data_IF_194817690887
#
_entry.id   IF_194817690887
#
_cell.length_a   1.000
_cell.length_b   1.000
_cell.length_c   1.000
_cell.angle_alpha   90.00
_cell.angle_beta   90.00
_cell.angle_gamma   90.00
#
_symmetry.space_group_name_H-M   'P 1'
#
loop_
_entity.id
_entity.type
_entity.pdbx_description
1 polymer ?
#
# COMPACT_ATOMS: atom_id res chain seq x y z
N UNK A 1 -95.83 43.10 25.40
CA UNK A 1 -94.89 43.68 24.67
C UNK A 1 -93.25 43.96 25.03
N UNK A 2 -92.81 43.74 23.66
CA UNK A 2 -91.54 43.71 23.76
C UNK A 2 -90.30 42.55 24.06
N UNK A 3 -89.90 41.70 23.04
CA UNK A 3 -88.86 40.50 23.09
C UNK A 3 -87.36 41.67 22.49
N UNK A 4 -86.30 41.41 23.13
CA UNK A 4 -85.45 40.86 22.97
C UNK A 4 -84.05 40.67 23.25
N UNK A 5 -83.10 39.55 23.33
CA UNK A 5 -81.96 40.04 23.27
C UNK A 5 -80.87 40.08 24.64
N UNK A 6 -80.85 38.79 25.28
CA UNK A 6 -79.25 38.84 26.42
C UNK A 6 -78.14 38.28 25.68
N UNK A 7 -77.46 38.82 25.52
CA UNK A 7 -75.79 38.40 24.76
C UNK A 7 -75.16 37.88 26.06
N UNK A 8 -74.69 36.03 26.25
CA UNK A 8 -73.91 35.24 27.01
C UNK A 8 -72.70 35.09 26.20
N UNK A 9 -71.40 35.83 26.47
CA UNK A 9 -70.51 35.38 26.09
C UNK A 9 -70.02 34.34 26.61
N UNK A 10 -68.95 33.35 25.36
CA UNK A 10 -68.55 32.29 25.16
C UNK A 10 -66.90 32.16 25.90
N UNK A 11 -66.66 31.84 26.28
CA UNK A 11 -65.05 31.81 27.10
C UNK A 11 -64.23 30.91 26.50
N UNK A 12 -63.45 31.28 25.52
CA UNK A 12 -62.54 30.36 24.66
C UNK A 12 -61.26 29.51 25.60
N UNK A 13 -61.12 28.41 25.69
CA UNK A 13 -60.49 27.67 26.62
C UNK A 13 -58.77 27.06 25.15
N UNK A 14 -58.11 27.90 25.92
CA UNK A 14 -56.99 27.30 25.22
C UNK A 14 -56.47 26.18 25.67
N UNK A 15 -56.12 25.03 25.39
CA UNK A 15 -55.35 23.88 25.70
C UNK A 15 -54.01 24.02 24.77
N UNK A 16 -52.88 24.12 26.21
CA UNK A 16 -51.47 24.02 25.74
C UNK A 16 -51.22 22.16 25.33
N UNK A 17 -50.31 22.18 24.28
CA UNK A 17 -49.58 20.84 23.90
C UNK A 17 -48.75 21.14 24.55
N UNK A 18 -48.03 20.46 25.39
CA UNK A 18 -46.48 20.43 25.59
C UNK A 18 -45.37 19.38 24.58
N UNK A 19 -44.72 20.00 24.03
CA UNK A 19 -44.17 19.13 23.12
C UNK A 19 -43.17 18.45 23.50
N UNK A 20 -42.61 17.42 23.86
CA UNK A 20 -41.63 16.94 24.64
C UNK A 20 -40.35 17.53 23.75
N UNK A 21 -39.46 18.04 24.25
CA UNK A 21 -37.98 18.02 23.26
C UNK A 21 -37.53 17.22 23.28
N UNK A 22 -37.18 15.92 22.76
CA UNK A 22 -35.84 15.15 22.97
C UNK A 22 -34.98 16.12 22.44
N UNK A 23 -34.23 15.87 24.13
CA UNK A 23 -32.75 16.47 24.08
C UNK A 23 -31.87 15.80 22.91
N UNK A 24 -31.49 15.99 21.72
CA UNK A 24 -30.62 15.07 21.02
C UNK A 24 -29.27 14.92 21.39
N UNK A 25 -28.81 14.27 21.96
CA UNK A 25 -27.25 14.02 23.11
C UNK A 25 -26.38 14.30 22.20
N UNK A 26 -25.16 15.13 22.32
CA UNK A 26 -24.48 15.26 21.27
C UNK A 26 -23.63 14.46 21.35
N UNK A 27 -23.46 13.63 19.78
CA UNK A 27 -23.02 12.48 19.39
C UNK A 27 -20.83 12.51 20.05
N UNK A 28 -21.17 12.07 21.20
CA UNK A 28 -19.34 12.10 21.56
C UNK A 28 -18.53 11.85 19.94
N UNK A 29 -18.01 13.25 19.79
CA UNK A 29 -17.07 12.41 18.47
C UNK A 29 -15.96 11.44 19.86
N UNK A 30 -16.00 9.94 19.28
CA UNK A 30 -15.15 9.03 19.96
C UNK A 30 -13.53 9.57 19.14
N UNK A 31 -13.14 10.55 19.75
CA UNK A 31 -11.56 10.63 19.10
C UNK A 31 -10.80 9.23 18.91
N UNK A 32 -10.74 9.10 17.76
CA UNK A 32 -9.09 7.94 17.39
C UNK A 32 -8.63 7.67 18.37
N UNK A 33 -7.93 6.81 19.15
CA UNK A 33 -6.95 6.60 20.25
C UNK A 33 -6.17 6.09 19.07
N UNK A 34 -5.30 7.46 18.82
CA UNK A 34 -3.89 6.56 17.57
C UNK A 34 -3.02 6.12 19.05
N UNK A 35 -2.58 4.47 18.94
CA UNK A 35 -1.82 4.21 19.59
C UNK A 35 -0.40 4.49 18.79
N UNK A 36 0.84 4.27 19.66
CA UNK A 36 2.11 4.01 19.43
C UNK A 36 2.70 2.81 18.62
N UNK A 37 1.81 1.54 19.15
CA UNK A 37 2.11 -0.12 18.91
C UNK A 37 0.90 -0.02 17.93
N UNK A 38 1.16 -1.38 16.49
CA UNK A 38 0.22 -1.90 16.24
C UNK A 38 -1.04 -2.54 16.82
N UNK A 39 -1.85 -2.24 16.25
CA UNK A 39 -3.11 -3.58 16.92
C UNK A 39 -2.71 -4.97 16.99
N UNK A 40 -2.48 -5.29 18.64
CA UNK A 40 -2.09 -6.97 18.12
C UNK A 40 -3.15 -7.80 17.71
N UNK A 41 -4.26 -7.57 17.89
CA UNK A 41 -5.03 -8.26 16.80
C UNK A 41 -6.25 -7.93 15.87
N UNK A 42 -6.54 -8.42 14.58
CA UNK A 42 -7.54 -8.16 13.84
C UNK A 42 -8.84 -8.32 14.43
N UNK A 43 -9.97 -7.21 13.71
CA UNK A 43 -11.33 -7.64 13.57
C UNK A 43 -11.51 -8.91 13.43
N UNK A 44 -12.68 -9.32 14.16
CA UNK A 44 -13.18 -10.70 13.07
C UNK A 44 -13.90 -10.91 12.05
N UNK A 45 -14.27 -12.02 11.32
CA UNK A 45 -13.80 -12.02 10.42
C UNK A 45 -15.05 -11.86 9.47
N UNK A 46 -16.44 -11.30 10.10
CA UNK A 46 -17.88 -11.10 10.32
C UNK A 46 -17.54 -10.03 9.66
N UNK A 47 -16.71 -8.78 11.06
CA UNK A 47 -17.22 -7.67 11.30
C UNK A 47 -16.80 -6.31 10.24
N UNK A 48 -17.33 -5.19 10.54
CA UNK A 48 -17.71 -4.67 8.98
C UNK A 48 -16.41 -3.77 8.17
N UNK A 49 -16.65 -3.84 7.30
CA UNK A 49 -15.40 -2.81 6.49
C UNK A 49 -14.75 -1.96 7.25
N UNK A 50 -15.50 -0.72 7.85
CA UNK A 50 -15.25 0.48 8.79
C UNK A 50 -14.72 -0.03 9.57
N UNK A 51 -14.26 -1.37 10.14
CA UNK A 51 -13.56 -1.91 11.53
C UNK A 51 -12.09 -2.81 10.63
N UNK A 52 -12.51 -2.96 10.14
CA UNK A 52 -10.79 -3.41 9.14
C UNK A 52 -10.42 -1.87 8.40
N UNK A 53 -10.81 -1.14 8.18
CA UNK A 53 -10.64 0.40 7.89
C UNK A 53 -9.58 1.02 8.77
N UNK A 54 -10.59 0.67 10.22
CA UNK A 54 -9.89 1.35 11.04
C UNK A 54 -8.62 0.76 11.38
N UNK A 55 -8.62 -0.02 11.82
CA UNK A 55 -7.46 -1.47 11.94
C UNK A 55 -6.27 -1.21 11.01
N UNK A 56 -6.83 -0.68 9.60
CA UNK A 56 -5.61 -0.51 8.85
C UNK A 56 -4.93 0.71 8.99
N UNK A 57 -5.46 1.62 9.34
CA UNK A 57 -5.11 3.06 10.06
C UNK A 57 -4.10 3.00 11.08
N UNK A 58 -4.56 2.15 11.95
CA UNK A 58 -4.41 1.87 13.27
C UNK A 58 -2.67 1.13 13.11
N UNK A 59 -2.62 0.14 12.15
CA UNK A 59 -1.32 -0.03 11.74
C UNK A 59 -0.24 1.18 11.14
N UNK A 60 -1.02 1.66 9.89
CA UNK A 60 -0.25 2.91 9.10
C UNK A 60 0.15 3.82 10.21
N UNK A 61 -0.35 4.13 11.41
CA UNK A 61 -0.17 5.39 12.36
C UNK A 61 1.00 4.55 13.22
N UNK A 62 0.93 3.29 13.73
CA UNK A 62 1.98 2.77 14.40
C UNK A 62 3.27 2.86 13.63
N UNK A 63 2.74 1.98 12.50
CA UNK A 63 4.12 1.81 11.39
C UNK A 63 4.94 3.12 10.98
N UNK A 64 4.14 4.78 10.96
CA UNK A 64 5.14 6.17 11.16
C UNK A 64 5.28 6.85 12.02
N UNK A 65 5.23 5.66 13.47
CA UNK A 65 5.69 6.73 14.52
C UNK A 65 7.30 6.66 14.59
N UNK A 66 7.73 7.12 15.20
CA UNK A 66 9.52 7.09 15.12
C UNK A 66 9.93 6.06 15.70
N UNK A 67 11.14 5.14 14.93
CA UNK A 67 11.76 4.08 15.76
C UNK A 67 12.57 4.47 16.83
N UNK A 68 12.58 3.40 17.47
CA UNK A 68 13.47 3.69 18.85
C UNK A 68 15.08 3.34 18.14
N UNK A 69 16.11 4.45 18.76
CA UNK A 69 17.44 4.22 18.30
C UNK A 69 18.44 3.03 18.44
N UNK A 70 18.67 2.41 17.19
CA UNK A 70 19.40 0.71 17.87
C UNK A 70 18.34 0.10 17.82
N UNK A 71 16.65 -0.38 18.00
CA UNK A 71 15.84 -1.04 17.95
C UNK A 71 15.18 -0.75 16.62
N UNK A 72 15.50 -1.57 15.67
CA UNK A 72 14.50 -1.86 14.27
C UNK A 72 13.15 -2.37 14.91
N UNK A 73 12.18 -1.54 14.23
CA UNK A 73 10.84 -1.86 14.19
C UNK A 73 9.86 -1.92 15.33
N UNK A 74 11.04 -1.16 16.51
CA UNK A 74 9.99 -0.79 17.85
C UNK A 74 9.70 0.49 17.54
N UNK A 75 8.65 1.15 18.04
CA UNK A 75 8.31 2.48 18.38
C UNK A 75 9.17 3.15 19.70
N UNK A 76 9.37 4.40 19.49
CA UNK A 76 9.52 5.02 20.25
C UNK A 76 8.01 5.95 20.99
N UNK A 77 7.77 5.35 21.49
CA UNK A 77 6.60 5.88 22.11
C UNK A 77 6.71 7.38 23.35
N UNK A 78 7.72 7.13 24.17
CA UNK A 78 8.19 8.37 24.39
C UNK A 78 8.08 9.43 23.42
N UNK A 79 8.72 9.91 22.36
CA UNK A 79 8.33 10.55 21.34
C UNK A 79 6.52 11.02 20.38
N UNK A 80 6.30 12.04 20.52
CA UNK A 80 4.78 12.23 19.44
C UNK A 80 5.24 11.64 18.01
N UNK A 81 4.14 10.98 17.38
CA UNK A 81 4.21 11.11 16.00
C UNK A 81 4.67 12.20 15.21
N UNK A 82 4.73 11.51 14.33
CA UNK A 82 5.88 12.84 13.38
C UNK A 82 6.73 13.51 14.01
N UNK A 83 7.57 13.05 14.74
CA UNK A 83 8.71 13.89 15.38
C UNK A 83 10.27 13.11 14.52
N UNK A 84 11.22 13.82 14.03
CA UNK A 84 12.23 13.90 13.15
C UNK A 84 13.23 12.31 13.15
N UNK A 85 13.45 11.48 12.42
CA UNK A 85 14.00 10.21 12.48
C UNK A 85 13.59 9.41 11.40
N UNK A 86 14.01 7.94 11.29
CA UNK A 86 12.83 7.04 10.47
C UNK A 86 11.94 6.56 11.48
N UNK A 87 11.01 6.10 10.39
CA UNK A 87 9.66 5.80 11.05
C UNK A 87 10.10 4.12 11.22
N UNK A 88 9.01 3.46 12.33
CA UNK A 88 9.46 2.23 12.56
C UNK A 88 9.43 1.31 11.46
N UNK A 89 8.51 1.49 10.42
CA UNK A 89 8.62 0.40 9.32
C UNK A 89 10.25 1.25 8.10
N UNK A 90 10.57 2.42 8.33
CA UNK A 90 11.92 3.08 7.54
C UNK A 90 13.26 2.03 8.39
N UNK A 91 12.38 1.60 9.82
CA UNK A 91 13.85 0.86 10.55
C UNK A 91 13.71 -1.18 9.98
N UNK A 92 12.79 -1.53 9.40
CA UNK A 92 12.77 -2.81 8.99
C UNK A 92 13.95 -3.28 7.96
N UNK A 93 14.20 -4.56 7.66
CA UNK A 93 15.09 -4.59 6.98
C UNK A 93 14.25 -4.81 5.41
N UNK A 94 15.00 -4.31 4.65
CA UNK A 94 14.77 -4.08 2.66
C UNK A 94 15.23 -5.67 2.39
N UNK A 95 14.41 -6.14 1.42
CA UNK A 95 15.31 -6.88 0.39
C UNK A 95 16.52 -7.07 0.68
N UNK A 96 17.91 -6.00 0.47
CA UNK A 96 18.92 -6.35 0.07
C UNK A 96 19.89 -6.01 1.03
N UNK A 97 19.05 -6.34 2.56
CA UNK A 97 19.54 -6.35 3.64
C UNK A 97 19.15 -8.10 3.87
N UNK A 98 17.98 -8.45 3.26
CA UNK A 98 17.52 -9.99 3.74
C UNK A 98 18.08 -11.12 2.84
N UNK A 99 18.04 -10.92 1.33
CA UNK A 99 18.64 -11.74 0.32
C UNK A 99 19.98 -11.40 -0.16
N UNK A 100 21.34 -11.32 0.61
CA UNK A 100 22.53 -11.11 0.03
C UNK A 100 22.93 -11.89 -0.67
N UNK A 101 24.10 -11.49 -1.32
CA UNK A 101 24.55 -12.34 -2.76
C UNK A 101 25.07 -13.30 -1.90
N UNK A 102 25.41 -14.64 -3.17
CA UNK A 102 25.77 -15.99 -2.88
C UNK A 102 24.84 -16.51 -1.24
N UNK A 103 23.50 -15.63 -1.31
CA UNK A 103 22.92 -16.34 0.01
C UNK A 103 23.59 -16.53 0.80
N UNK A 104 23.95 -15.38 1.14
CA UNK A 104 24.38 -15.46 2.72
C UNK A 104 23.60 -15.22 3.90
N UNK A 105 24.20 -15.75 5.10
CA UNK A 105 23.51 -15.30 6.06
C UNK A 105 23.31 -13.51 6.16
N UNK A 106 22.38 -13.27 6.23
CA UNK A 106 22.29 -11.60 6.38
C UNK A 106 22.63 -10.89 7.83
N UNK A 107 22.40 -11.56 8.91
CA UNK A 107 23.77 -11.26 10.20
C UNK A 107 22.48 -11.10 11.16
N UNK A 108 22.40 -10.56 12.33
CA UNK A 108 21.64 -10.08 13.12
C UNK A 108 20.48 -8.78 13.07
N UNK A 109 19.16 -8.84 13.31
CA UNK A 109 18.29 -8.23 13.43
C UNK A 109 18.86 -6.54 13.24
N UNK A 110 19.06 -6.17 14.40
CA UNK A 110 19.02 -4.63 14.56
C UNK A 110 20.68 -4.60 14.33
N UNK A 111 21.47 -5.14 13.20
CA UNK A 111 22.59 -4.39 12.36
C UNK A 111 21.91 -3.15 12.02
N UNK A 112 23.34 -1.91 12.19
CA UNK A 112 22.85 -0.57 11.83
C UNK A 112 22.34 -0.01 10.21
N UNK A 113 21.25 0.91 10.74
CA UNK A 113 20.52 1.46 9.26
C UNK A 113 21.73 2.02 7.87
N UNK A 114 20.81 1.29 6.41
CA UNK A 114 21.94 1.34 5.68
C UNK A 114 20.93 2.32 4.73
N UNK A 115 21.94 3.02 4.09
CA UNK A 115 21.18 4.39 2.66
C UNK A 115 20.40 3.46 2.17
N UNK A 116 19.85 3.34 1.55
CA UNK A 116 18.24 2.67 1.39
C UNK A 116 18.76 2.83 -0.44
N UNK A 117 18.75 1.89 -1.53
CA UNK A 117 19.35 1.88 -2.84
C UNK A 117 18.10 1.67 -3.34
N UNK A 118 17.25 2.61 -4.19
CA UNK A 118 16.05 1.80 -4.80
C UNK A 118 16.27 1.69 -6.19
N UNK A 119 15.33 0.92 -6.73
CA UNK A 119 15.05 0.60 -8.20
C UNK A 119 13.74 0.29 -8.55
N UNK A 120 12.88 0.22 -9.90
CA UNK A 120 12.33 -0.18 -10.36
C UNK A 120 12.50 -1.79 -9.85
N UNK A 121 11.39 -2.23 -9.13
CA UNK A 121 11.22 -3.98 -8.87
C UNK A 121 10.34 -4.11 -9.85
N UNK A 122 10.90 -5.10 -10.46
CA UNK A 122 9.71 -6.34 -11.66
C UNK A 122 10.00 -7.91 -11.07
N UNK A 123 9.15 -7.65 -10.40
CA UNK A 123 9.04 -9.76 -9.45
C UNK A 123 8.12 -10.48 -10.74
N UNK A 124 8.06 -10.21 -12.04
CA UNK A 124 7.70 -11.27 -12.63
C UNK A 124 9.25 -10.96 -13.88
N UNK A 125 9.65 -10.52 -13.82
CA UNK A 125 11.39 -10.72 -14.30
C UNK A 125 11.91 -11.69 -13.45
N UNK A 126 11.81 -11.78 -12.68
CA UNK A 126 11.99 -13.23 -11.30
C UNK A 126 11.30 -14.42 -11.70
N UNK A 127 12.14 -15.29 -13.05
CA UNK A 127 11.32 -16.33 -13.39
C UNK A 127 11.24 -17.45 -12.26
N UNK A 128 9.61 -17.43 -12.06
CA UNK A 128 8.93 -18.93 -12.17
C UNK A 128 7.38 -19.28 -12.88
N UNK A 129 6.82 -17.97 -12.92
CA UNK A 129 5.21 -18.00 -13.48
C UNK A 129 4.57 -17.92 -14.88
N UNK A 130 4.11 -18.77 -15.28
CA UNK A 130 3.07 -18.53 -16.39
C UNK A 130 2.12 -17.47 -16.56
N UNK A 131 2.15 -17.19 -15.33
CA UNK A 131 1.16 -15.50 -15.11
C UNK A 131 1.95 -14.25 -14.89
N UNK A 132 2.22 -14.27 -16.32
CA UNK A 132 3.43 -12.99 -16.25
C UNK A 132 2.52 -11.78 -17.09
N UNK A 133 1.64 -11.70 -17.74
CA UNK A 133 0.70 -10.38 -17.68
C UNK A 133 0.06 -9.77 -16.54
N UNK A 134 -0.26 -10.20 -15.27
CA UNK A 134 -1.09 -9.73 -14.32
C UNK A 134 0.20 -9.35 -13.28
N UNK A 135 1.40 -10.11 -13.25
CA UNK A 135 1.63 -9.59 -12.32
C UNK A 135 3.01 -8.77 -12.66
N UNK A 136 3.70 -8.95 -13.90
CA UNK A 136 4.18 -7.55 -14.72
C UNK A 136 3.61 -5.65 -14.58
N UNK A 137 2.24 -6.03 -14.85
CA UNK A 137 1.31 -4.70 -14.74
C UNK A 137 0.99 -4.17 -13.25
N UNK A 138 0.88 -5.40 -12.23
CA UNK A 138 0.75 -5.06 -10.72
C UNK A 138 2.41 -5.00 -10.04
N UNK A 139 3.65 -5.31 -10.65
CA UNK A 139 4.58 -4.86 -10.31
C UNK A 139 5.47 -4.19 -11.30
N UNK A 140 5.38 -2.85 -11.49
CA UNK A 140 6.39 -2.15 -11.40
C UNK A 140 6.95 -2.16 -13.50
N UNK A 141 5.92 -1.98 -14.03
CA UNK A 141 5.62 -1.13 -14.97
C UNK A 141 6.55 -0.19 -14.98
N UNK A 142 6.90 0.59 -16.14
CA UNK A 142 7.11 1.98 -15.76
C UNK A 142 6.39 2.76 -15.62
N UNK A 143 6.60 3.41 -14.54
CA UNK A 143 5.51 4.52 -13.73
C UNK A 143 6.38 5.96 -14.35
N UNK A 144 6.28 6.67 -14.92
CA UNK A 144 6.82 8.12 -14.74
C UNK A 144 5.48 9.01 -14.36
N UNK A 145 5.80 9.72 -13.72
CA UNK A 145 5.38 10.79 -12.93
C UNK A 145 5.21 12.06 -13.77
N UNK A 146 4.17 12.75 -13.57
CA UNK A 146 3.63 14.31 -14.27
C UNK A 146 5.14 15.17 -14.32
N UNK A 147 6.43 14.90 -13.47
CA UNK A 147 7.90 15.61 -14.04
C UNK A 147 8.36 14.99 -14.56
N UNK A 148 8.30 13.85 -15.80
CA UNK A 148 8.91 13.02 -16.17
C UNK A 148 10.19 12.07 -15.11
N UNK A 149 9.86 11.91 -13.84
CA UNK A 149 10.73 11.15 -13.41
C UNK A 149 10.08 9.81 -12.93
N UNK A 150 10.94 8.75 -13.22
CA UNK A 150 10.32 7.11 -12.71
C UNK A 150 9.92 7.22 -11.08
N UNK A 151 8.75 6.19 -10.66
CA UNK A 151 8.63 5.50 -9.77
C UNK A 151 9.26 4.87 -9.35
N UNK A 152 9.92 4.49 -8.42
CA UNK A 152 10.86 3.44 -7.43
C UNK A 152 10.11 2.67 -6.66
N UNK A 153 10.28 2.01 -6.28
CA UNK A 153 10.03 0.80 -5.35
C UNK A 153 10.69 0.24 -4.38
N UNK A 154 10.04 -0.60 -3.12
CA UNK A 154 11.18 -0.88 -1.95
C UNK A 154 9.88 -1.50 -1.81
N UNK A 155 10.54 -3.11 -0.96
CA UNK A 155 9.72 -3.72 0.16
C UNK A 155 11.07 -4.20 1.46
N UNK A 156 9.85 -3.93 2.21
CA UNK A 156 10.75 -4.28 3.50
C UNK A 156 9.91 -5.31 4.47
N UNK A 157 10.35 -5.97 5.47
CA UNK A 157 9.85 -6.77 6.41
C UNK A 157 9.96 -6.79 7.51
N UNK A 158 9.77 -7.00 8.99
CA UNK A 158 9.52 -6.65 9.76
C UNK A 158 10.17 -8.08 10.64
N UNK A 159 10.77 -7.77 12.07
CA UNK A 159 11.51 -8.76 12.64
C UNK A 159 10.83 -10.14 12.82
N UNK A 160 9.57 -10.26 12.87
CA UNK A 160 8.72 -11.88 13.10
C UNK A 160 8.90 -12.35 11.40
N UNK A 161 8.92 -11.74 10.24
CA UNK A 161 9.03 -12.30 9.04
C UNK A 161 11.06 -12.47 8.70
N UNK A 162 11.21 -11.46 9.52
CA UNK A 162 13.12 -11.51 9.28
C UNK A 162 13.39 -13.18 9.65
N UNK A 163 12.98 -13.18 11.22
CA UNK A 163 13.65 -14.19 11.93
C UNK A 163 12.81 -15.71 11.57
N UNK A 164 11.91 -15.56 10.77
CA UNK A 164 11.37 -16.59 10.21
C UNK A 164 12.05 -17.12 8.82
N UNK A 165 12.79 -16.42 8.11
CA UNK A 165 13.55 -16.12 6.90
C UNK A 165 14.79 -16.50 7.21
N UNK A 166 15.45 -16.09 8.72
CA UNK A 166 17.39 -16.39 8.54
C UNK A 166 17.03 -18.12 9.31
N UNK A 167 15.82 -18.32 10.50
CA UNK A 167 15.76 -19.47 11.26
C UNK A 167 15.50 -20.87 10.51
N UNK A 168 14.77 -20.67 8.99
CA UNK A 168 14.74 -21.41 8.55
C UNK A 168 15.81 -21.62 6.89
N UNK A 169 17.13 -20.40 7.14
CA UNK A 169 17.89 -20.56 6.04
C UNK A 169 17.35 -20.28 4.28
N UNK A 170 16.01 -19.47 4.76
CA UNK A 170 15.40 -19.43 3.15
C UNK A 170 15.89 -17.89 2.86
N UNK A 171 16.55 -17.34 3.25
CA UNK A 171 17.41 -16.01 2.37
C UNK A 171 18.44 -17.20 1.01
N UNK A 172 18.56 -18.52 1.24
CA UNK A 172 19.22 -19.25 0.26
C UNK A 172 18.23 -19.86 -0.28
N UNK A 173 18.51 -19.55 -2.06
CA UNK A 173 17.41 -20.30 -2.84
C UNK A 173 17.92 -21.73 -3.15
N UNK A 174 18.96 -22.44 -3.10
CA UNK A 174 18.96 -23.63 -2.59
C UNK A 174 17.64 -24.50 -1.59
N UNK A 175 18.11 -24.03 -0.77
CA UNK A 175 16.89 -24.56 0.32
C UNK A 175 15.34 -24.35 0.55
N UNK A 176 15.29 -22.74 0.28
CA UNK A 176 13.61 -22.34 -0.41
C UNK A 176 12.88 -22.87 -1.27
N UNK A 177 14.12 -23.32 -2.16
CA UNK A 177 13.31 -23.69 -3.62
C UNK A 177 12.56 -25.18 -3.43
N UNK A 178 13.03 -25.72 -1.95
CA UNK A 178 12.73 -27.37 -1.82
C UNK A 178 11.79 -27.27 -0.61
N UNK A 179 11.36 -26.26 -0.20
CA UNK A 179 9.92 -25.86 0.91
C UNK A 179 9.00 -26.27 0.88
N UNK A 180 8.23 -27.06 1.10
CA UNK A 180 6.77 -27.70 0.90
C UNK A 180 5.84 -26.82 1.84
N UNK A 181 6.33 -26.71 3.07
CA UNK A 181 5.32 -25.98 3.94
C UNK A 181 5.96 -24.57 4.59
N UNK A 182 5.79 -23.69 3.36
CA UNK A 182 6.42 -22.27 4.26
C UNK A 182 4.86 -21.63 4.52
N UNK A 183 5.39 -21.19 5.59
CA UNK A 183 3.99 -20.62 6.81
C UNK A 183 4.68 -19.68 7.91
N UNK A 184 4.24 -18.07 7.52
CA UNK A 184 4.54 -17.29 8.44
C UNK A 184 4.31 -17.39 9.66
N UNK A 185 4.92 -17.15 11.26
CA UNK A 185 4.31 -17.08 12.36
C UNK A 185 3.17 -15.92 12.24
N UNK A 186 2.09 -15.65 13.12
CA UNK A 186 1.47 -14.61 13.45
C UNK A 186 2.11 -13.31 13.83
N UNK A 187 1.85 -12.14 13.33
CA UNK A 187 2.16 -10.66 13.22
C UNK A 187 3.69 -10.72 12.07
N UNK A 188 4.11 -11.50 11.35
CA UNK A 188 4.63 -11.49 10.15
C UNK A 188 3.79 -10.39 8.99
N UNK A 189 4.67 -9.37 9.05
CA UNK A 189 4.19 -8.12 8.12
C UNK A 189 5.08 -7.84 7.03
N UNK A 190 4.61 -7.49 5.73
CA UNK A 190 5.82 -6.80 4.74
C UNK A 190 4.89 -5.87 4.46
N UNK A 191 5.99 -4.94 3.73
CA UNK A 191 5.47 -3.42 3.67
C UNK A 191 6.17 -3.59 2.06
N UNK A 192 5.32 -2.95 1.21
CA UNK A 192 5.96 -2.74 -0.02
C UNK A 192 5.36 -0.85 -0.51
N UNK A 193 6.48 -0.01 -0.47
CA UNK A 193 6.41 1.03 -1.10
C UNK A 193 6.54 1.59 -2.35
N UNK A 194 5.76 2.48 -2.81
CA UNK A 194 6.05 3.59 -4.19
C UNK A 194 6.32 4.92 -3.55
N UNK A 195 7.57 5.77 -4.46
CA UNK A 195 7.92 6.71 -4.23
C UNK A 195 8.39 7.33 -5.40
N UNK A 196 7.99 8.81 -5.67
CA UNK A 196 8.49 9.75 -6.26
C UNK A 196 9.98 10.72 -5.92
N UNK A 197 10.66 10.83 -6.90
CA UNK A 197 11.47 12.08 -6.90
C UNK A 197 11.23 13.10 -6.27
N UNK A 198 11.00 14.20 -5.45
CA UNK A 198 10.75 15.34 -4.94
C UNK A 198 12.19 16.97 -5.54
N UNK A 199 10.89 17.28 -6.03
CA UNK A 199 12.05 18.86 -7.20
C UNK A 199 11.58 19.82 -6.21
N UNK A 200 12.71 20.47 -6.80
CA UNK A 200 12.06 22.17 -5.95
C UNK A 200 10.96 22.60 -6.99
N UNK A 201 10.32 21.93 -7.68
CA UNK A 201 8.71 22.21 -8.06
C UNK A 201 7.35 21.63 -6.88
N UNK A 202 7.89 20.44 -6.07
CA UNK A 202 7.12 19.70 -5.14
C UNK A 202 7.16 20.70 -4.02
N UNK A 203 6.02 20.32 -3.14
CA UNK A 203 5.62 20.71 -1.87
C UNK A 203 6.01 19.47 -0.81
N UNK A 204 7.19 19.26 -0.76
CA UNK A 204 8.04 18.04 0.22
C UNK A 204 6.97 18.09 2.16
N UNK A 205 6.83 18.99 1.91
CA UNK A 205 5.75 19.63 3.55
C UNK A 205 4.62 18.39 3.45
N UNK A 206 4.06 18.00 2.52
CA UNK A 206 2.95 17.09 2.26
C UNK A 206 3.63 15.64 1.96
N UNK A 207 4.58 15.59 2.48
CA UNK A 207 4.83 14.19 2.11
C UNK A 207 5.99 13.43 3.16
N UNK A 208 5.78 11.72 3.44
CA UNK A 208 6.57 11.34 4.21
C UNK A 208 7.71 11.36 3.14
N UNK A 209 8.80 11.53 3.79
CA UNK A 209 10.20 11.93 3.02
C UNK A 209 11.32 10.69 3.67
N UNK A 210 12.35 10.00 2.97
CA UNK A 210 13.18 9.75 2.42
C UNK A 210 14.82 10.08 1.90
N UNK A 211 16.16 10.28 2.49
CA UNK A 211 17.20 10.23 1.59
C UNK A 211 17.40 8.74 1.15
N UNK A 212 17.67 8.56 -0.78
CA UNK A 212 18.29 7.44 -0.95
C UNK A 212 18.63 7.38 -2.08
N UNK A 213 19.45 6.90 -2.26
CA UNK A 213 20.09 5.94 -3.67
C UNK A 213 19.50 5.91 -4.38
N UNK A 214 19.06 6.02 -6.04
CA UNK A 214 18.10 5.69 -6.96
C UNK A 214 19.14 5.29 -8.23
N UNK A 215 18.24 4.42 -8.81
CA UNK A 215 19.15 3.99 -9.69
C UNK A 215 18.73 5.21 -11.07
N UNK A 216 19.56 5.16 -11.97
CA UNK A 216 19.74 5.91 -12.80
C UNK A 216 19.33 5.04 -14.52
N UNK A 217 18.48 5.60 -15.31
CA UNK A 217 17.78 4.71 -16.36
C UNK A 217 18.10 5.33 -17.91
N UNK A 218 18.56 4.89 -18.85
CA UNK A 218 18.68 5.55 -20.75
C UNK A 218 17.01 5.58 -20.89
N UNK A 219 17.45 6.29 -21.85
CA UNK A 219 16.16 7.16 -22.42
C UNK A 219 15.00 5.71 -22.81
N UNK A 220 15.31 4.61 -23.40
CA UNK A 220 14.59 3.55 -23.43
C UNK A 220 14.78 2.34 -21.63
N UNK A 221 14.73 3.14 -20.96
CA UNK A 221 14.52 2.85 -19.17
C UNK A 221 15.50 1.38 -19.14
N UNK A 222 16.58 1.67 -19.76
CA UNK A 222 17.44 0.62 -19.02
C UNK A 222 18.03 1.02 -17.89
N UNK A 223 17.95 0.25 -16.83
CA UNK A 223 19.43 0.45 -15.79
C UNK A 223 20.58 0.60 -16.25
N UNK A 224 21.46 2.32 -15.90
CA UNK A 224 22.96 2.34 -16.41
C UNK A 224 23.66 2.01 -15.80
N UNK A 225 23.38 1.08 -14.46
CA UNK A 225 24.07 0.33 -13.40
C UNK A 225 24.77 1.55 -12.22
N UNK A 226 24.39 3.32 -12.87
CA UNK A 226 24.73 4.17 -11.77
C UNK A 226 23.34 4.43 -11.01
N UNK A 227 23.51 5.12 -9.66
CA UNK A 227 22.66 5.79 -9.08
C UNK A 227 23.22 7.09 -8.62
N UNK A 228 21.86 7.63 -8.19
CA UNK A 228 22.50 9.21 -7.62
C UNK A 228 21.54 9.22 -6.49
N UNK A 229 21.90 10.08 -5.66
CA UNK A 229 21.12 10.77 -4.28
C UNK A 229 19.68 11.78 -4.78
N UNK A 230 18.51 11.04 -4.10
CA UNK A 230 17.58 12.00 -4.31
C UNK A 230 16.79 11.96 -3.08
N UNK A 231 15.86 12.95 -3.05
CA UNK A 231 14.71 12.84 -1.81
C UNK A 231 13.49 12.41 -2.32
N UNK A 232 13.26 11.72 -1.59
CA UNK A 232 11.97 10.48 -2.21
C UNK A 232 10.48 11.10 -1.34
N UNK A 233 9.49 11.15 -1.91
CA UNK A 233 8.53 11.56 -1.05
C UNK A 233 7.14 9.80 -1.02
N UNK A 234 6.66 9.41 -0.36
CA UNK A 234 5.81 8.17 -0.33
C UNK A 234 4.33 8.59 -0.94
N UNK A 235 4.28 8.13 -2.51
CA UNK A 235 3.18 8.12 -2.92
C UNK A 235 2.08 7.01 -2.92
N UNK A 236 2.93 5.37 -2.35
CA UNK A 236 1.90 4.62 -2.53
C UNK A 236 2.29 3.78 -1.27
N UNK A 237 1.40 2.91 -0.81
CA UNK A 237 1.87 1.84 0.71
C UNK A 237 1.23 0.62 0.57
N UNK A 238 1.59 -0.44 0.29
CA UNK A 238 0.87 -2.21 0.87
C UNK A 238 1.66 -1.79 1.88
N UNK A 239 0.79 -2.69 3.32
CA UNK A 239 0.59 -3.14 4.43
C UNK A 239 -0.29 -4.77 4.43
N UNK A 240 0.99 -5.61 4.14
CA UNK A 240 0.42 -6.50 4.86
C UNK A 240 0.47 -7.49 6.16
N UNK A 241 -0.13 -8.23 6.93
CA UNK A 241 -0.49 -8.24 8.23
C UNK A 241 -0.80 -10.15 7.92
N UNK A 242 -0.03 -10.91 8.96
CA UNK A 242 -0.53 -12.35 8.97
C UNK A 242 -0.99 -12.05 10.64
N UNK A 243 -2.52 -11.53 10.85
CA UNK A 243 -2.99 -11.18 11.90
C UNK A 243 -3.12 -12.60 12.71
N UNK A 244 -2.89 -12.84 13.68
CA UNK A 244 -3.55 -13.72 14.53
C UNK A 244 -4.75 -14.35 14.34
N UNK A 245 -5.70 -15.42 14.14
CA UNK A 245 -6.54 -16.23 14.06
C UNK A 245 -6.76 -16.06 12.59
N UNK A 246 -6.11 -15.77 11.54
CA UNK A 246 -6.45 -15.65 10.12
C UNK A 246 -5.06 -16.72 9.42
N UNK A 247 -5.59 -17.47 8.75
CA UNK A 247 -4.74 -18.38 7.91
C UNK A 247 -4.34 -17.76 7.05
N UNK A 248 -5.09 -17.09 5.94
CA UNK A 248 -4.45 -16.02 4.97
C UNK A 248 -3.89 -14.35 5.81
N UNK A 249 -4.03 -13.58 4.90
CA UNK A 249 -3.33 -12.29 5.39
C UNK A 249 -4.06 -11.66 5.23
N UNK A 250 -4.00 -9.93 5.94
CA UNK A 250 -5.00 -9.06 5.87
C UNK A 250 -3.82 -7.77 4.87
N UNK A 251 -4.42 -7.10 3.81
CA UNK A 251 -4.36 -6.30 2.90
C UNK A 251 -4.92 -5.13 3.29
N UNK A 252 -3.94 -4.36 3.06
CA UNK A 252 -4.38 -2.66 3.98
C UNK A 252 -3.26 -1.91 2.83
N UNK A 253 -4.02 -0.97 1.73
CA UNK A 253 -3.53 0.37 0.99
C UNK A 253 -4.15 1.58 0.72
N UNK A 254 -2.55 2.04 0.72
CA UNK A 254 -2.62 3.39 0.69
C UNK A 254 -1.68 4.06 -0.23
N UNK A 255 -2.36 5.40 -0.07
CA UNK A 255 -2.04 6.33 -1.28
C UNK A 255 -1.87 7.91 -0.96
N UNK A 256 -0.75 8.72 -1.11
CA UNK A 256 -0.72 9.97 -1.19
C UNK A 256 -1.97 10.80 -2.07
N UNK A 257 -2.93 11.43 -1.41
CA UNK A 257 -3.99 12.11 -1.31
C UNK A 257 -3.93 13.03 -2.96
N UNK A 258 -2.43 13.66 -3.18
CA UNK A 258 -1.79 14.11 -4.53
C UNK A 258 -1.34 13.31 -5.91
N UNK A 259 -2.07 12.39 -5.52
CA UNK A 259 -1.46 11.23 -7.05
C UNK A 259 -2.39 11.28 -8.19
N UNK A 260 -3.66 11.46 -7.70
CA UNK A 260 -4.66 11.81 -8.61
C UNK A 260 -5.67 12.27 -7.85
N UNK A 261 -7.02 13.02 -8.47
CA UNK A 261 -7.79 13.56 -7.91
C UNK A 261 -8.81 12.90 -7.25
N UNK A 262 -9.85 13.26 -5.73
CA UNK A 262 -10.47 12.75 -5.92
C UNK A 262 -12.02 12.09 -6.85
N UNK A 263 -12.62 11.16 -6.58
CA UNK A 263 -13.94 11.47 -7.65
C UNK A 263 -14.78 11.73 -6.70
N UNK A 264 -16.41 12.58 -7.51
CA UNK A 264 -17.26 12.29 -7.02
C UNK A 264 -18.63 12.08 -7.11
N UNK A 265 -19.66 11.22 -6.85
CA UNK A 265 -20.51 10.97 -7.75
C UNK A 265 -21.67 12.07 -8.07
N UNK A 266 -22.00 12.04 -9.26
CA UNK A 266 -22.49 12.65 -10.41
C UNK A 266 -24.35 12.50 -9.60
N UNK A 267 -25.00 13.54 -9.62
CA UNK A 267 -26.34 12.88 -9.81
C UNK A 267 -26.91 12.05 -10.62
N UNK A 268 -26.60 11.86 -12.20
CA UNK A 268 -27.22 10.74 -12.81
C UNK A 268 -26.32 9.71 -12.30
N UNK A 269 -25.42 9.39 -11.39
CA UNK A 269 -24.62 8.09 -10.94
C UNK A 269 -23.41 7.79 -11.42
N UNK A 270 -22.99 9.09 -12.45
CA UNK A 270 -21.50 8.98 -13.34
C UNK A 270 -20.39 9.28 -12.57
N UNK A 271 -19.17 8.93 -12.14
CA UNK A 271 -18.40 9.40 -11.61
C UNK A 271 -17.30 10.66 -11.99
N UNK A 272 -16.88 11.52 -11.71
CA UNK A 272 -15.90 12.69 -12.11
C UNK A 272 -14.90 13.11 -11.03
N UNK A 273 -14.02 13.51 -11.68
CA UNK A 273 -12.66 13.61 -10.80
C UNK A 273 -12.93 15.22 -10.47
N UNK A 274 -12.53 15.47 -8.92
CA UNK A 274 -12.37 16.74 -8.94
C UNK A 274 -11.32 17.55 -8.09
N UNK A 275 -10.13 18.04 -9.17
CA UNK A 275 -8.99 18.17 -9.31
C UNK A 275 -9.14 19.32 -8.31
N UNK A 276 -8.61 19.24 -7.67
CA UNK A 276 -8.31 20.77 -6.42
C UNK A 276 -6.95 21.82 -6.87
N UNK A 277 -8.10 23.18 -6.98
CA UNK A 277 -6.73 24.28 -7.32
C UNK A 277 -5.72 24.50 -6.90
N UNK A 278 -4.46 24.65 -7.43
CA UNK A 278 -2.86 24.69 -6.91
C UNK A 278 -2.37 23.63 -6.60
N UNK A 279 -3.32 22.10 -6.51
CA UNK A 279 -2.52 20.94 -6.16
C UNK A 279 -2.02 20.33 -7.79
N UNK A 280 -0.69 20.36 -7.49
CA UNK A 280 0.16 19.54 -8.71
C UNK A 280 0.44 17.86 -8.37
N UNK A 281 -1.07 17.25 -8.82
CA UNK A 281 -1.14 15.65 -8.88
C UNK A 281 0.01 14.84 -9.59
N UNK A 282 0.61 14.17 -8.81
CA UNK A 282 1.71 13.39 -9.04
C UNK A 282 1.87 12.45 -10.54
N UNK A 283 0.65 12.13 -10.70
CA UNK A 283 0.13 11.20 -12.04
C UNK A 283 -0.75 11.30 -12.95
N UNK A 284 -1.89 12.67 -12.49
CA UNK A 284 -2.90 12.99 -13.05
C UNK A 284 -2.32 14.10 -14.17
N UNK A 285 -3.37 14.18 -15.11
CA UNK A 285 -3.28 14.71 -16.89
C UNK A 285 -4.90 15.25 -16.87
N UNK A 286 -5.24 16.57 -16.54
CA UNK A 286 -6.50 16.84 -17.08
C UNK A 286 -6.52 16.94 -18.57
N UNK A 287 -5.81 16.34 -19.28
CA UNK A 287 -6.01 16.73 -20.65
C UNK A 287 -5.86 15.49 -21.54
N UNK A 288 -5.11 14.34 -20.71
CA UNK A 288 -5.38 13.24 -21.07
C UNK A 288 -6.48 12.70 -21.79
N UNK A 289 -6.18 12.11 -23.11
CA UNK A 289 -7.59 11.08 -23.23
C UNK A 289 -8.00 10.27 -22.68
N UNK A 290 -9.19 9.74 -22.75
CA UNK A 290 -9.82 8.93 -21.80
C UNK A 290 -9.50 7.20 -21.91
N UNK A 291 -8.78 7.02 -23.40
CA UNK A 291 -8.31 5.90 -23.54
C UNK A 291 -6.57 5.33 -23.43
N UNK A 292 -6.28 6.64 -22.67
CA UNK A 292 -4.84 6.79 -22.36
C UNK A 292 -4.52 6.29 -21.13
N UNK A 293 -5.60 6.58 -20.34
CA UNK A 293 -5.72 6.30 -19.09
C UNK A 293 -5.40 4.82 -18.38
N UNK A 294 -4.65 4.88 -17.32
CA UNK A 294 -3.82 3.79 -16.81
C UNK A 294 -4.05 2.69 -18.25
N UNK A 295 -3.29 3.02 -18.64
CA UNK A 295 -2.48 1.97 -19.88
C UNK A 295 -0.75 1.94 -19.84
N UNK A 296 -0.61 0.77 -19.98
CA UNK A 296 1.15 0.37 -20.17
C UNK A 296 1.47 1.27 -20.96
N UNK A 297 2.61 1.89 -20.68
CA UNK A 297 3.35 2.65 -21.88
C UNK A 297 4.24 1.60 -22.97
N UNK A 298 4.20 0.51 -22.05
CA UNK A 298 5.24 -0.70 -22.94
C UNK A 298 4.54 -1.66 -23.33
N UNK A 299 5.15 -2.46 -24.21
CA UNK A 299 4.77 -4.17 -23.96
C UNK A 299 5.91 -5.45 -23.87
N UNK A 300 5.65 -5.87 -22.33
CA UNK A 300 7.00 -6.27 -21.83
C UNK A 300 7.19 -7.58 -22.96
N UNK A 301 8.26 -8.01 -23.89
CA UNK A 301 9.21 -9.11 -24.18
C UNK A 301 10.25 -9.70 -23.64
N UNK A 302 10.02 -10.86 -24.07
CA UNK A 302 10.86 -11.60 -23.37
C UNK A 302 12.23 -11.54 -24.07
N UNK A 303 13.22 -11.34 -23.61
CA UNK A 303 14.78 -10.71 -24.45
C UNK A 303 15.44 -11.93 -23.56
N UNK A 304 15.72 -13.03 -23.90
CA UNK A 304 16.81 -14.12 -23.74
C UNK A 304 16.33 -14.95 -22.27
N UNK A 305 17.02 -14.25 -21.22
CA UNK A 305 16.38 -15.10 -19.70
C UNK A 305 15.36 -13.71 -19.07
N UNK A 306 15.64 -12.65 -19.52
CA UNK A 306 14.95 -11.04 -19.00
C UNK A 306 13.18 -10.64 -19.71
N UNK A 307 12.17 -10.00 -19.01
CA UNK A 307 11.37 -9.67 -19.92
C UNK A 307 11.99 -7.87 -19.68
N UNK A 308 11.89 -7.64 -20.77
CA UNK A 308 12.23 -5.89 -21.36
C UNK A 308 10.67 -5.50 -21.64
N UNK A 309 10.42 -4.67 -20.95
CA UNK A 309 9.61 -2.94 -21.11
C UNK A 309 9.90 -2.39 -22.57
N UNK A 310 9.64 -2.87 -23.81
CA UNK A 310 9.85 -2.51 -24.90
C UNK A 310 8.64 -0.98 -25.02
N UNK A 311 8.83 -0.14 -25.62
CA UNK A 311 8.24 1.42 -25.09
C UNK A 311 6.79 0.99 -26.54
N UNK A 312 5.42 1.07 -26.19
CA UNK A 312 4.19 1.63 -27.16
C UNK A 312 4.65 2.42 -28.32
N UNK A 313 4.58 2.89 -29.60
CA UNK A 313 4.69 3.58 -30.28
C UNK A 313 3.81 5.66 -29.87
N UNK A 314 4.74 6.68 -29.54
CA UNK A 314 4.76 8.09 -29.03
C UNK A 314 4.92 7.64 -27.35
N UNK A 315 5.67 6.71 -26.85
CA UNK A 315 6.04 6.72 -25.19
C UNK A 315 7.66 6.80 -25.20
N UNK A 316 8.00 7.09 -24.37
CA UNK A 316 9.55 6.93 -23.75
C UNK A 316 9.75 6.91 -22.36
N UNK A 317 10.06 6.47 -21.64
CA UNK A 317 11.26 6.50 -20.00
C UNK A 317 10.79 7.71 -19.42
N UNK A 318 10.50 8.69 -20.46
CA UNK A 318 10.55 9.86 -19.87
C UNK A 318 9.29 10.82 -20.37
N UNK A 319 8.12 9.92 -20.79
CA UNK A 319 7.25 10.37 -21.06
C UNK A 319 5.78 9.82 -19.52
N UNK A 320 5.19 11.26 -18.99
CA UNK A 320 3.68 10.61 -18.26
C UNK A 320 3.28 9.56 -18.18
N UNK A 321 2.69 9.03 -17.25
CA UNK A 321 1.99 8.02 -17.51
C UNK A 321 0.45 8.99 -16.76
N UNK A 322 -0.56 8.99 -17.22
CA UNK A 322 -1.79 9.41 -17.33
C UNK A 322 -2.53 8.41 -16.34
N UNK A 323 -2.32 9.07 -14.72
CA UNK A 323 -3.40 7.88 -14.34
C UNK A 323 -4.62 8.55 -13.74
N UNK A 324 -5.46 7.54 -13.55
CA UNK A 324 -6.72 7.41 -12.96
C UNK A 324 -7.41 6.53 -11.92
N UNK A 325 -8.10 6.63 -10.74
CA UNK A 325 -8.57 5.89 -9.85
C UNK A 325 -9.52 4.90 -10.40
N UNK A 326 -9.80 3.84 -10.69
CA UNK A 326 -10.87 3.28 -11.61
C UNK A 326 -12.02 2.93 -11.06
N UNK A 327 -11.91 2.46 -9.41
CA UNK A 327 -12.74 2.12 -8.73
C UNK A 327 -12.48 3.08 -7.29
N UNK A 328 -13.65 4.08 -7.15
CA UNK A 328 -13.87 5.11 -5.80
C UNK A 328 -13.90 4.23 -4.96
N UNK A 329 -12.86 5.22 -3.85
CA UNK A 329 -12.84 4.94 -2.46
C UNK A 329 -14.53 5.03 -2.12
N UNK A 330 -15.14 3.46 -0.84
CA UNK A 330 -16.29 3.46 -1.21
C UNK A 330 -16.94 4.54 0.19
N UNK A 331 -17.86 4.69 0.68
CA UNK A 331 -18.32 6.21 1.30
C UNK A 331 -17.58 5.31 2.62
N UNK A 332 -17.82 4.29 3.32
CA UNK A 332 -17.52 4.00 4.44
C UNK A 332 -15.87 3.55 4.77
N UNK A 333 -14.95 3.48 3.66
CA UNK A 333 -14.08 4.26 3.85
C UNK A 333 -13.26 5.54 4.04
N UNK A 334 -14.50 6.43 2.95
CA UNK A 334 -13.55 7.80 3.27
C UNK A 334 -14.23 8.49 4.36
N UNK A 335 -15.36 7.91 5.13
CA UNK A 335 -15.62 8.26 6.34
C UNK A 335 -14.47 8.28 7.79
N UNK A 336 -13.81 7.06 7.18
CA UNK A 336 -12.88 7.08 8.48
C UNK A 336 -11.91 7.69 8.04
N UNK A 337 -11.41 7.73 6.82
CA UNK A 337 -10.08 8.36 6.27
C UNK A 337 -10.60 9.69 6.93
N UNK A 338 -11.48 10.61 6.80
CA UNK A 338 -11.91 11.88 7.12
C UNK A 338 -11.78 12.27 8.63
N UNK A 339 -12.08 10.96 9.50
CA UNK A 339 -11.94 10.98 10.26
C UNK A 339 -10.22 10.97 11.06
N UNK A 340 -9.86 10.12 10.30
CA UNK A 340 -8.08 10.02 10.80
C UNK A 340 -7.09 11.11 10.35
N UNK A 341 -7.48 11.28 8.77
CA UNK A 341 -7.10 12.65 8.66
C UNK A 341 -7.42 13.92 9.69
N UNK A 342 -8.44 14.44 10.45
CA UNK A 342 -8.78 15.02 11.02
C UNK A 342 -8.13 15.11 12.30
N UNK A 343 -7.94 14.01 12.86
CA UNK A 343 -7.39 13.62 14.02
C UNK A 343 -5.81 13.55 13.54
N UNK A 344 -5.04 13.67 12.96
CA UNK A 344 -3.78 13.69 12.43
C UNK A 344 -3.40 14.96 11.50
N UNK A 345 -4.33 16.04 11.78
CA UNK A 345 -3.90 17.45 11.51
C UNK A 345 -2.85 17.78 11.98
N UNK A 346 -1.95 17.94 12.87
CA UNK A 346 -0.87 18.17 13.32
C UNK A 346 0.39 17.13 12.77
N UNK A 347 0.24 16.49 11.60
CA UNK A 347 1.18 15.18 11.08
C UNK A 347 1.10 15.19 9.79
N UNK A 348 2.24 14.57 8.80
CA UNK A 348 2.21 14.42 7.57
C UNK A 348 1.11 13.33 7.07
N UNK A 349 0.84 12.49 8.13
CA UNK A 349 0.02 11.42 7.76
C UNK A 349 -1.98 11.96 7.56
N UNK A 350 -1.87 13.01 7.68
CA UNK A 350 -3.13 13.63 7.29
C UNK A 350 -3.18 13.74 5.48
N UNK A 351 -2.07 13.47 5.11
CA UNK A 351 -1.62 14.08 3.71
C UNK A 351 -1.77 12.03 2.70
N UNK A 352 -2.45 10.97 3.93
CA UNK A 352 -2.58 9.68 3.07
C UNK A 352 -3.82 9.43 3.48
N UNK A 353 -4.63 8.27 2.44
CA UNK A 353 -5.48 7.54 2.38
C UNK A 353 -5.58 6.52 2.25
N UNK A 354 -6.15 5.77 2.98
CA UNK A 354 -6.70 4.66 2.67
C UNK A 354 -7.68 3.85 1.90
N UNK A 355 -7.36 3.26 0.73
CA UNK A 355 -8.29 2.81 -0.52
C UNK A 355 -9.16 1.33 -0.03
N UNK A 356 -8.66 0.81 0.33
CA UNK A 356 -9.16 -0.08 1.05
C UNK A 356 -8.64 -1.40 1.79
N UNK A 357 -9.20 -2.10 2.69
CA UNK A 357 -8.36 -3.05 3.59
C UNK A 357 -8.89 -3.90 2.97
N UNK A 358 -8.48 -5.16 1.91
CA UNK A 358 -8.73 -6.56 1.42
C UNK A 358 -8.59 -7.77 2.90
N UNK A 359 -9.35 -8.50 2.91
CA UNK A 359 -9.42 -9.59 3.91
C UNK A 359 -10.12 -10.43 3.62
N UNK A 360 -9.98 -12.23 4.24
CA UNK A 360 -10.60 -13.19 3.86
C UNK A 360 -12.30 -13.16 4.62
N UNK A 361 -13.38 -12.91 3.60
CA UNK A 361 -14.55 -13.26 4.36
C UNK A 361 -14.78 -14.50 5.41
N UNK A 362 -14.29 -15.68 4.77
CA UNK A 362 -14.61 -16.72 5.31
C UNK A 362 -13.48 -17.36 5.61
N UNK A 363 -12.37 -17.04 6.55
CA UNK A 363 -10.75 -17.57 6.73
C UNK A 363 -10.68 -19.18 7.20
N UNK A 364 -11.67 -19.62 7.79
CA UNK A 364 -11.70 -21.28 7.96
C UNK A 364 -12.44 -21.50 6.90
N UNK A 365 -12.82 -21.11 6.15
CA UNK A 365 -14.02 -22.34 5.30
C UNK A 365 -12.85 -23.36 4.56
N UNK A 366 -12.74 -24.41 4.62
CA UNK A 366 -12.41 -25.98 4.33
C UNK A 366 -12.11 -25.71 2.78
N UNK A 367 -13.85 -25.53 2.06
CA UNK A 367 -13.81 -25.51 0.88
C UNK A 367 -13.09 -24.55 0.30
N UNK A 368 -12.69 -23.20 1.08
CA UNK A 368 -11.50 -22.30 -0.07
C UNK A 368 -10.89 -21.73 1.08
N UNK A 369 -9.52 -22.09 1.01
CA UNK A 369 -8.39 -22.35 1.82
C UNK A 369 -7.67 -21.10 1.52
N UNK A 370 -8.20 -20.86 0.46
CA UNK A 370 -7.17 -19.24 -0.06
C UNK A 370 -7.80 -18.16 0.31
N UNK A 371 -9.09 -18.49 0.89
CA UNK A 371 -10.21 -17.44 1.46
C UNK A 371 -10.89 -16.63 0.25
N UNK A 372 -11.90 -15.98 0.77
CA UNK A 372 -12.81 -15.14 -0.37
C UNK A 372 -12.49 -13.77 -0.18
N UNK A 373 -11.92 -13.18 -1.12
CA UNK A 373 -11.34 -11.42 -0.36
C UNK A 373 -12.66 -10.98 -0.63
N UNK A 374 -12.57 -10.07 0.12
CA UNK A 374 -13.12 -8.92 0.33
C UNK A 374 -12.94 -7.59 0.27
N UNK A 375 -12.83 -6.23 0.61
CA UNK A 375 -13.84 -6.42 -1.14
C UNK A 375 -13.34 -7.00 -2.10
N UNK A 376 -14.01 -7.45 -3.55
CA UNK A 376 -13.50 -8.30 -3.98
C UNK A 376 -12.21 -7.64 -4.83
N UNK A 377 -11.99 -6.37 -5.29
CA UNK A 377 -11.22 -5.48 -5.75
C UNK A 377 -10.58 -4.85 -4.93
N UNK A 378 -9.24 -4.77 -4.81
CA UNK A 378 -8.19 -3.83 -4.07
C UNK A 378 -7.31 -3.70 -5.56
N UNK A 379 -6.91 -1.66 -5.27
CA UNK A 379 -5.98 -1.20 -6.32
C UNK A 379 -5.60 0.13 -6.01
N UNK A 380 -4.63 -0.02 -5.66
CA UNK A 380 -3.84 1.65 -5.38
C UNK A 380 -3.07 1.43 -6.96
N UNK A 381 -3.31 3.32 -7.03
CA UNK A 381 -2.75 3.99 -8.73
C UNK A 381 -1.32 3.52 -8.71
N UNK A 382 -0.83 3.33 -7.79
CA UNK A 382 0.71 3.63 -8.09
C UNK A 382 1.09 1.87 -8.00
N UNK A 383 0.24 0.93 -7.37
CA UNK A 383 0.99 -0.30 -7.94
C UNK A 383 0.12 -0.93 -8.80
N UNK A 384 -1.05 -1.20 -8.71
CA UNK A 384 -2.41 -1.59 -9.45
C UNK A 384 -2.39 -0.64 -10.82
N UNK A 385 -1.68 -0.20 -11.19
CA UNK A 385 -1.57 1.53 -12.25
C UNK A 385 -2.60 0.86 -13.35
N UNK A 386 -2.11 -0.29 -13.75
CA UNK A 386 -2.52 -0.72 -15.30
C UNK A 386 -3.59 -1.83 -15.36
N UNK A 387 -4.07 -2.61 -14.12
CA UNK A 387 -4.69 -3.46 -13.83
C UNK A 387 -6.26 -3.31 -12.75
N UNK A 388 -5.99 -1.94 -12.20
CA UNK A 388 -6.82 -1.71 -11.27
C UNK A 388 -8.31 -2.22 -11.18
N UNK A 389 -9.21 -2.28 -12.48
CA UNK A 389 -10.39 -3.19 -12.40
C UNK A 389 -10.59 -4.48 -12.09
N UNK A 390 -9.42 -5.05 -12.15
CA UNK A 390 -9.39 -6.73 -11.89
C UNK A 390 -8.52 -6.57 -10.73
N UNK A 391 -7.96 -6.06 -10.04
CA UNK A 391 -6.88 -5.94 -8.99
C UNK A 391 -7.46 -6.70 -8.01
N UNK A 392 -7.16 -7.69 -6.97
CA UNK A 392 -6.75 -8.43 -6.22
C UNK A 392 -5.78 -8.43 -5.49
N UNK A 393 -5.31 -7.89 -4.50
CA UNK A 393 -4.00 -8.29 -3.65
C UNK A 393 -4.00 -9.85 -2.55
N UNK A 394 -5.07 -10.15 -2.18
CA UNK A 394 -5.18 -11.62 -2.10
C UNK A 394 -4.89 -12.65 -3.25
N UNK A 395 -5.66 -12.52 -4.15
CA UNK A 395 -5.15 -13.04 -5.42
C UNK A 395 -4.15 -13.27 -6.04
N UNK A 396 -3.72 -12.31 -6.32
CA UNK A 396 -2.31 -11.97 -6.36
C UNK A 396 -1.47 -12.50 -5.58
N UNK A 397 -1.50 -12.48 -4.43
CA UNK A 397 -0.46 -13.10 -3.25
C UNK A 397 -0.76 -14.63 -3.37
N UNK A 398 -1.95 -14.54 -3.35
CA UNK A 398 -2.28 -16.40 -3.09
C UNK A 398 -1.59 -17.25 -4.70
N UNK A 399 -0.90 -16.55 -5.41
CA UNK A 399 0.11 -17.29 -6.56
C UNK A 399 1.51 -16.98 -6.23
N UNK A 400 1.94 -16.66 -4.89
CA UNK A 400 3.07 -16.91 -4.63
C UNK A 400 3.94 -17.91 -4.00
N UNK A 401 5.35 -18.05 -4.75
CA UNK A 401 5.99 -18.80 -4.84
C UNK A 401 7.44 -18.42 -4.50
N UNK A 402 8.37 -19.76 -3.93
CA UNK A 402 9.71 -19.25 -3.56
C UNK A 402 10.11 -19.04 -5.21
N UNK A 403 11.02 -18.72 -5.26
CA UNK A 403 12.78 -18.70 -6.70
C UNK A 403 12.58 -20.51 -6.75
N UNK A 404 12.55 -20.96 -7.77
CA UNK A 404 12.58 -22.13 -8.71
C UNK A 404 11.58 -23.20 -7.63
N UNK A 405 10.94 -22.56 -6.99
CA UNK A 405 9.31 -23.38 -6.41
C UNK A 405 8.49 -23.85 -7.17
N UNK A 406 7.87 -24.50 -6.93
CA UNK A 406 6.37 -24.97 -7.02
C UNK A 406 5.26 -24.37 -6.33
N UNK A 407 5.87 -24.72 -5.19
CA UNK A 407 4.90 -24.38 -3.87
C UNK A 407 4.69 -22.91 -3.64
N UNK A 408 3.73 -22.88 -2.90
CA UNK A 408 3.06 -21.51 -2.27
C UNK A 408 4.35 -21.20 -1.46
N UNK A 409 3.88 -20.13 -0.76
CA UNK A 409 4.95 -19.17 -0.11
C UNK A 409 4.50 -18.50 0.61
N UNK A 410 3.35 -18.87 1.35
CA UNK A 410 2.28 -18.00 2.44
C UNK A 410 1.82 -16.81 2.23
N UNK A 411 1.41 -16.28 0.79
CA UNK A 411 1.27 -14.87 -0.13
C UNK A 411 2.50 -14.21 0.37
N UNK A 412 3.32 -14.80 0.39
CA UNK A 412 4.54 -13.79 0.36
C UNK A 412 5.58 -14.07 -1.02
N UNK A 413 5.69 -13.36 -1.75
CA UNK A 413 7.11 -12.82 -2.74
C UNK A 413 8.27 -12.76 -1.87
N UNK A 414 8.21 -12.58 -0.95
CA UNK A 414 9.84 -12.25 -0.33
C UNK A 414 10.96 -13.45 -0.95
N UNK A 415 10.58 -14.67 -1.24
CA UNK A 415 11.48 -15.74 -1.48
C UNK A 415 11.60 -15.82 -2.96
N UNK A 416 11.34 -15.08 -3.66
CA UNK A 416 11.66 -14.87 -5.05
C UNK A 416 13.17 -14.09 -5.09
N UNK A 417 13.13 -13.32 -4.07
CA UNK A 417 14.90 -12.47 -4.34
C UNK A 417 15.96 -13.39 -3.32
N UNK A 418 15.57 -14.68 -3.16
CA UNK A 418 16.60 -15.50 -2.05
C UNK A 418 17.63 -15.66 -3.46
N UNK A 419 19.05 -16.23 -2.75
CA UNK A 419 19.81 -16.26 -3.89
C UNK A 419 21.02 -17.56 -3.73
N UNK A 420 21.35 -18.05 -4.81
CA UNK A 420 21.66 -19.32 -4.44
C UNK A 420 22.90 -19.05 -4.20
N UNK A 421 23.79 -20.11 -3.44
CA UNK A 421 25.49 -20.27 -3.20
C UNK A 421 26.29 -20.01 -4.10
N UNK A 422 27.43 -19.14 -4.11
CA UNK A 422 28.27 -19.07 -5.36
C UNK A 422 28.94 -20.63 -5.63
N UNK A 423 28.05 -21.68 -6.68
CA UNK A 423 29.31 -22.77 -7.21
C UNK A 423 30.76 -22.29 -7.36
N UNK A 424 31.55 -22.59 -6.94
CA UNK A 424 33.30 -22.40 -7.05
C UNK A 424 33.11 -23.82 -7.80
N UNK A 425 33.18 -23.42 -9.12
CA UNK A 425 33.17 -24.30 -10.03
C UNK A 425 32.81 -24.04 -11.83
N UNK A 426 33.68 -23.14 -12.03
CA UNK A 426 34.64 -23.38 -13.19
C UNK A 426 35.50 -22.35 -13.58
N UNK A 427 36.42 -23.36 -14.07
CA UNK A 427 38.32 -22.90 -14.29
C UNK A 427 39.06 -23.74 -14.05
N UNK A 428 39.25 -25.27 -13.65
CA UNK A 428 40.33 -25.68 -13.75
C UNK A 428 39.71 -27.10 -14.55
N UNK A 429 40.69 -26.88 -16.13
CA UNK A 429 40.09 -28.40 -16.59
C UNK A 429 39.80 -27.65 -18.10
N UNK A 430 40.47 -26.93 -18.96
CA UNK A 430 40.51 -26.84 -19.83
C UNK A 430 42.07 -26.19 -20.29
N UNK A 431 43.35 -26.99 -20.28
CA UNK A 431 44.35 -26.87 -21.11
C UNK A 431 43.81 -27.63 -22.46
#
# INVERSE_FOLDING_TARGET
MNNRFRLTGLALALSTSLSAIALEQPQQSSSVSTACQPPATAPEADASQQDFDRYSWNVFVALNWPAQTGQRGQPDCSQPLGSSGPSVWQSYKTLDEIFLPNGQNPGPWNSPLETRSLSQINIAALKNTSVVGAIDQAVGGWLIDQRGNPTYYDIAANQTSYDYIVENNFYNADIVSKAKDINFPNQATEIKTAWRILTAQDDASRYLTMQAQVAQFDTQGQPTGNTTEATLGLVGMHIIVKAPGYPQWIWSTFEQVDNVPPKVKNPDGTWSNQPQVGINYSYFDANAPADSLNQSPCTWQQQGKNLICTPKAGTSFQTPNPLDRTTPIITATAEVNAQYQQDLQNTLLKYYQLITTQRPKYPDNPSNPLGQPTPAISANVTMESYIQPNSSCMQCHSMAQAVNSVYRSDYSYLFKFAKSPSTLKDNKDEQ
#
